data_IF_915654640711
#
_entry.id   IF_915654640711
#
_cell.length_a   1.000
_cell.length_b   1.000
_cell.length_c   1.000
_cell.angle_alpha   90.00
_cell.angle_beta   90.00
_cell.angle_gamma   90.00
#
_symmetry.space_group_name_H-M   'P 1'
#
loop_
_entity.id
_entity.type
_entity.pdbx_description
1 polymer ?
#
# COMPACT_ATOMS: atom_id res chain seq x y z
N UNK A 1 3.03 -3.73 5.91
CA UNK A 1 3.13 -4.69 5.16
C UNK A 1 1.77 -4.79 4.24
N UNK A 2 2.12 -4.52 3.02
CA UNK A 2 1.53 -4.73 1.78
C UNK A 2 0.58 -5.94 1.91
N UNK A 3 -0.99 -5.57 1.89
CA UNK A 3 -1.70 -7.16 1.35
C UNK A 3 -1.88 -7.94 0.60
N UNK A 4 -1.21 -7.21 -0.68
CA UNK A 4 -0.66 -8.18 -1.30
C UNK A 4 0.29 -7.78 -2.41
N UNK A 5 1.24 -8.93 -2.73
CA UNK A 5 2.26 -8.52 -3.92
C UNK A 5 1.66 -7.37 -5.22
N UNK A 6 0.60 -7.47 -5.54
CA UNK A 6 0.49 -6.72 -6.97
C UNK A 6 1.24 -7.39 -8.09
N UNK A 7 1.54 -8.79 -7.96
CA UNK A 7 2.00 -9.47 -8.63
C UNK A 7 3.50 -9.01 -9.32
N UNK A 8 4.14 -7.94 -8.32
CA UNK A 8 5.51 -7.77 -8.89
C UNK A 8 6.22 -8.44 -9.38
N UNK A 9 7.46 -8.06 -10.29
CA UNK A 9 8.08 -8.70 -10.82
C UNK A 9 9.16 -8.79 -9.61
N UNK A 10 9.49 -9.44 -8.87
CA UNK A 10 10.85 -9.42 -7.74
C UNK A 10 11.50 -10.37 -8.30
N UNK A 11 12.99 -10.60 -8.46
CA UNK A 11 14.07 -11.08 -8.78
C UNK A 11 13.91 -12.91 -7.77
N UNK A 12 13.32 -13.09 -6.40
CA UNK A 12 13.36 -13.99 -5.92
C UNK A 12 12.62 -14.51 -5.43
N UNK A 13 10.66 -13.84 -5.31
CA UNK A 13 9.86 -14.63 -5.26
C UNK A 13 8.79 -13.21 -5.38
N UNK A 14 8.23 -13.53 -6.49
CA UNK A 14 6.90 -12.02 -6.51
C UNK A 14 5.60 -12.53 -5.89
N UNK A 15 6.25 -13.03 -4.66
CA UNK A 15 4.79 -13.17 -3.16
C UNK A 15 5.43 -11.87 -2.20
N UNK A 16 6.73 -11.85 -2.34
CA UNK A 16 7.28 -11.02 -1.42
C UNK A 16 7.20 -9.41 -1.36
N UNK A 17 6.36 -8.66 -0.08
CA UNK A 17 6.18 -7.34 -0.05
C UNK A 17 6.80 -6.80 0.58
N UNK A 18 6.70 -4.95 0.83
CA UNK A 18 7.44 -4.40 1.86
C UNK A 18 6.59 -4.24 3.12
N UNK A 19 7.39 -4.63 4.18
CA UNK A 19 7.14 -4.55 5.58
C UNK A 19 7.86 -3.57 6.37
N UNK A 20 7.64 -2.85 6.96
CA UNK A 20 8.35 -1.31 7.88
C UNK A 20 7.56 -1.29 8.92
N UNK A 21 8.14 -1.14 10.44
CA UNK A 21 8.05 -1.19 11.67
C UNK A 21 8.72 -0.15 12.03
N UNK A 22 7.66 1.44 12.71
CA UNK A 22 8.18 2.71 13.16
C UNK A 22 7.40 2.58 14.59
N UNK A 23 8.82 3.00 15.61
CA UNK A 23 8.49 3.22 17.15
C UNK A 23 9.38 3.20 17.67
N UNK A 24 9.29 3.34 18.69
CA UNK A 24 10.75 3.62 20.23
C UNK A 24 11.18 2.19 20.40
N UNK A 25 10.38 1.18 20.34
CA UNK A 25 10.95 -0.25 20.54
C UNK A 25 11.46 -1.00 19.36
N UNK A 26 10.99 -0.39 17.98
CA UNK A 26 11.52 -1.40 16.93
C UNK A 26 12.66 -0.68 16.31
N UNK A 27 13.90 -1.64 16.37
CA UNK A 27 15.20 -1.14 16.08
C UNK A 27 15.42 -0.18 14.75
N UNK A 28 16.12 0.64 15.06
CA UNK A 28 16.20 1.43 13.96
C UNK A 28 17.45 1.41 12.97
N UNK A 29 17.61 2.05 11.77
CA UNK A 29 18.79 2.14 11.15
C UNK A 29 19.09 0.38 10.53
N UNK A 30 17.83 -0.46 10.90
CA UNK A 30 18.63 -1.96 10.51
C UNK A 30 17.88 -2.26 9.29
N UNK A 31 17.96 -3.22 8.37
CA UNK A 31 16.93 -4.30 7.89
C UNK A 31 17.46 -5.76 8.35
N UNK A 32 15.95 -5.93 8.48
CA UNK A 32 15.83 -7.40 9.04
C UNK A 32 15.28 -8.11 7.75
N UNK A 33 16.23 -9.00 7.64
CA UNK A 33 16.06 -10.15 6.82
C UNK A 33 15.87 -11.54 7.13
N UNK A 34 15.44 -11.55 8.52
CA UNK A 34 14.19 -12.52 9.25
C UNK A 34 13.26 -13.05 7.79
N UNK A 35 13.13 -14.13 7.59
CA UNK A 35 11.62 -15.13 6.69
C UNK A 35 10.33 -14.41 7.71
N UNK A 36 9.47 -13.24 7.56
CA UNK A 36 8.29 -13.24 8.06
C UNK A 36 7.15 -13.47 7.01
N UNK A 37 6.34 -13.86 7.59
CA UNK A 37 4.69 -13.57 7.14
C UNK A 37 4.12 -12.36 7.40
N UNK A 38 2.82 -12.59 6.83
CA UNK A 38 1.62 -11.53 7.33
C UNK A 38 1.05 -12.34 8.87
N UNK A 39 0.76 -13.84 9.08
CA UNK A 39 1.27 -14.45 10.64
C UNK A 39 2.10 -13.88 11.35
N UNK A 40 2.95 -13.81 11.04
CA UNK A 40 4.34 -13.17 12.26
C UNK A 40 3.86 -12.35 12.57
N UNK A 41 3.48 -11.10 11.55
CA UNK A 41 3.37 -9.78 11.75
C UNK A 41 1.71 -9.71 12.35
N UNK A 42 0.46 -10.19 12.59
CA UNK A 42 -1.06 -10.33 13.25
C UNK A 42 -0.33 -10.88 14.83
N UNK A 43 0.75 -12.05 14.36
CA UNK A 43 1.39 -12.28 16.07
C UNK A 43 1.87 -11.66 16.85
N UNK A 44 2.77 -10.68 16.43
CA UNK A 44 3.20 -9.70 17.03
C UNK A 44 2.60 -8.72 17.45
N UNK A 45 1.60 -8.03 16.61
CA UNK A 45 0.28 -7.34 16.98
C UNK A 45 -0.22 -7.84 18.59
N UNK A 46 -1.16 -8.98 18.50
CA UNK A 46 -1.35 -9.77 19.02
C UNK A 46 -0.59 -9.45 20.40
N UNK A 47 0.76 -9.50 20.64
CA UNK A 47 1.33 -10.01 21.95
C UNK A 47 1.69 -8.54 22.08
N UNK A 48 2.39 -7.50 21.51
CA UNK A 48 2.22 -6.12 22.07
C UNK A 48 1.04 -5.44 22.58
N UNK A 49 -0.13 -5.96 22.21
CA UNK A 49 -1.75 -5.44 22.70
C UNK A 49 -2.06 -5.90 23.77
N UNK A 50 -1.09 -7.31 24.32
CA UNK A 50 -1.84 -8.74 24.85
C UNK A 50 -2.81 -8.87 24.44
N UNK A 51 -3.35 -9.14 23.06
CA UNK A 51 -4.91 -9.77 22.72
C UNK A 51 -4.53 -11.61 22.63
N UNK A 52 -5.58 -12.48 22.72
CA UNK A 52 -5.27 -13.74 22.79
C UNK A 52 -5.13 -14.21 21.13
N UNK A 53 -4.21 -15.39 20.63
CA UNK A 53 -4.45 -15.65 19.36
C UNK A 53 -5.77 -15.77 18.91
N UNK A 54 -6.17 -15.24 17.38
CA UNK A 54 -6.99 -15.42 16.86
C UNK A 54 -7.45 -17.11 16.50
N UNK A 55 -6.59 -17.25 15.94
CA UNK A 55 -6.68 -19.09 15.46
C UNK A 55 -5.27 -19.84 15.71
N UNK A 56 -5.42 -21.13 15.48
CA UNK A 56 -4.58 -22.06 15.53
C UNK A 56 -2.58 -21.90 14.82
N UNK A 57 -3.28 -20.67 13.50
CA UNK A 57 -1.74 -20.26 12.92
C UNK A 57 -1.41 -19.47 14.01
N UNK A 58 -2.10 -18.38 14.32
CA UNK A 58 -1.41 -17.15 14.75
C UNK A 58 -0.89 -17.94 16.14
N UNK A 59 -1.38 -18.36 16.73
CA UNK A 59 -1.12 -19.04 18.02
C UNK A 59 0.18 -20.13 17.58
N UNK A 60 0.64 -20.46 17.05
CA UNK A 60 1.75 -21.42 16.56
C UNK A 60 2.71 -20.57 15.68
N UNK A 61 2.35 -19.24 15.30
CA UNK A 61 3.48 -18.41 14.59
C UNK A 61 4.43 -17.29 15.53
N UNK A 62 5.59 -17.60 14.81
CA UNK A 62 6.67 -16.78 15.63
C UNK A 62 6.90 -15.20 15.72
N UNK A 63 6.62 -14.48 16.69
CA UNK A 63 6.94 -13.14 16.87
C UNK A 63 8.05 -12.27 16.37
N UNK A 64 7.98 -11.61 15.61
CA UNK A 64 8.90 -10.82 14.92
C UNK A 64 10.10 -10.14 15.84
N UNK A 65 10.64 -11.21 16.80
CA UNK A 65 11.40 -10.72 17.93
C UNK A 65 12.57 -9.97 17.35
N UNK A 66 13.05 -10.59 16.55
CA UNK A 66 14.20 -9.58 15.76
C UNK A 66 13.95 -8.24 15.26
N UNK A 67 13.15 -7.91 14.74
CA UNK A 67 12.42 -6.16 14.76
C UNK A 67 12.69 -5.35 15.76
N UNK A 68 12.51 -5.67 16.78
CA UNK A 68 12.13 -4.93 18.40
C UNK A 68 13.16 -5.46 19.28
N UNK A 69 13.28 -4.51 20.17
CA UNK A 69 14.23 -4.15 20.99
C UNK A 69 13.42 -4.36 22.55
N UNK A 70 13.77 -4.64 23.51
CA UNK A 70 13.45 -4.59 25.06
C UNK A 70 13.43 -3.01 25.78
N UNK A 71 14.47 -2.39 24.76
CA UNK A 71 14.70 -1.21 25.34
C UNK A 71 14.29 0.06 24.60
N UNK A 72 13.21 1.02 24.63
CA UNK A 72 13.33 2.04 23.98
C UNK A 72 14.26 3.25 23.40
N UNK A 73 14.26 3.38 22.08
CA UNK A 73 14.65 4.36 21.23
C UNK A 73 13.78 5.51 21.55
N UNK A 74 13.83 6.79 21.87
CA UNK A 74 13.19 7.71 22.15
C UNK A 74 13.88 9.00 21.06
N UNK A 75 15.37 8.84 20.42
CA UNK A 75 15.97 9.60 19.66
C UNK A 75 14.55 10.04 18.71
N UNK A 76 14.45 11.44 18.89
CA UNK A 76 13.08 12.15 18.11
C UNK A 76 13.35 11.75 16.27
N UNK A 77 12.34 12.03 15.59
CA UNK A 77 12.57 11.87 14.21
C UNK A 77 12.40 13.12 13.37
N UNK A 78 13.75 13.40 12.54
CA UNK A 78 14.02 14.65 12.08
C UNK A 78 12.97 14.64 10.63
N UNK A 79 11.91 15.49 10.72
CA UNK A 79 11.04 15.28 9.69
C UNK A 79 11.39 15.44 8.27
N UNK A 80 10.98 15.00 7.46
CA UNK A 80 11.72 15.68 5.88
C UNK A 80 9.83 16.04 5.51
N UNK A 81 10.00 17.36 4.82
CA UNK A 81 8.78 17.14 4.31
C UNK A 81 8.30 16.83 3.02
N UNK A 82 7.38 17.02 2.57
CA UNK A 82 6.96 16.52 1.61
C UNK A 82 7.58 17.49 -0.01
N UNK A 83 7.71 16.44 -1.10
CA UNK A 83 8.25 17.86 -1.95
C UNK A 83 7.36 18.17 -3.16
N UNK A 84 6.73 16.84 -3.16
CA UNK A 84 5.23 17.68 -3.65
C UNK A 84 4.09 17.92 -3.27
N UNK A 85 3.29 18.61 -3.48
CA UNK A 85 1.99 19.23 -2.79
C UNK A 85 1.28 17.94 -3.19
N UNK A 86 0.38 17.83 -1.60
CA UNK A 86 -0.61 16.64 -1.96
C UNK A 86 -2.01 17.05 -3.00
N UNK A 87 -1.94 18.39 -2.50
CA UNK A 87 -3.27 19.16 -3.06
C UNK A 87 -2.96 19.41 -4.57
N UNK A 88 -1.71 19.60 -5.32
CA UNK A 88 -1.23 19.52 -6.82
C UNK A 88 -2.10 18.49 -7.84
N UNK A 89 -3.26 18.95 -8.25
CA UNK A 89 -3.86 18.24 -9.63
C UNK A 89 -3.21 17.99 -10.92
N UNK A 90 -3.66 17.15 -11.55
CA UNK A 90 -3.56 17.65 -13.06
C UNK A 90 -3.97 18.99 -13.62
N UNK A 91 -3.26 19.61 -14.16
CA UNK A 91 -3.44 20.91 -14.56
C UNK A 91 -5.06 21.33 -15.24
N UNK A 92 -5.62 20.15 -15.88
CA UNK A 92 -6.89 19.98 -16.61
C UNK A 92 -6.32 20.39 -17.99
N UNK A 93 -5.28 21.03 -18.16
CA UNK A 93 -4.59 21.43 -19.72
C UNK A 93 -4.45 19.95 -20.53
N UNK A 94 -5.32 20.26 -21.96
CA UNK A 94 -5.02 19.22 -22.76
C UNK A 94 -3.81 19.95 -23.73
N UNK A 95 -2.88 21.05 -23.34
CA UNK A 95 -1.99 21.42 -24.61
C UNK A 95 -1.03 20.38 -24.33
N UNK A 96 -0.08 19.78 -25.68
CA UNK A 96 0.59 19.16 -25.88
C UNK A 96 0.05 17.74 -25.23
N UNK A 97 -0.88 17.09 -25.17
CA UNK A 97 -1.50 15.81 -24.64
C UNK A 97 -1.82 15.03 -25.85
N UNK A 98 -0.85 13.10 -26.01
CA UNK A 98 -1.39 12.99 -26.87
C UNK A 98 -3.39 12.13 -26.51
N UNK A 99 -3.79 11.22 -27.66
CA UNK A 99 -4.77 10.95 -27.42
C UNK A 99 -5.13 9.72 -26.40
N UNK A 100 -4.38 9.36 -25.96
CA UNK A 100 -4.71 8.38 -24.89
C UNK A 100 -4.15 9.29 -23.22
N UNK A 101 -3.10 10.35 -23.15
CA UNK A 101 -3.14 10.83 -22.23
C UNK A 101 -4.86 11.97 -22.25
N UNK A 102 -5.42 12.40 -23.46
CA UNK A 102 -6.88 12.78 -23.26
C UNK A 102 -7.43 11.97 -23.13
N UNK A 103 -7.58 10.63 -22.83
CA UNK A 103 -8.85 9.80 -22.86
C UNK A 103 -8.34 9.29 -21.12
N UNK A 104 -7.47 9.59 -20.99
CA UNK A 104 -7.28 9.17 -19.06
C UNK A 104 -7.58 10.67 -18.49
N UNK A 105 -7.65 11.42 -19.05
CA UNK A 105 -7.99 13.42 -18.26
C UNK A 105 -9.58 12.93 -18.38
N UNK A 106 -10.35 12.42 -19.33
CA UNK A 106 -11.79 12.64 -19.88
C UNK A 106 -12.02 11.33 -18.29
N UNK A 107 -11.61 10.00 -18.38
CA UNK A 107 -11.89 9.01 -17.36
C UNK A 107 -11.61 9.60 -15.93
N UNK A 108 -10.59 10.33 -15.38
CA UNK A 108 -9.99 11.10 -14.41
C UNK A 108 -11.00 12.13 -14.06
N UNK A 109 -11.54 12.76 -14.80
CA UNK A 109 -12.85 13.77 -14.54
C UNK A 109 -14.27 13.29 -14.48
N UNK A 110 -14.60 12.62 -15.02
CA UNK A 110 -15.36 11.48 -15.19
C UNK A 110 -15.79 10.82 -13.24
N UNK A 111 -14.50 10.18 -12.83
CA UNK A 111 -14.73 9.22 -12.04
C UNK A 111 -14.44 10.25 -10.59
N UNK A 112 -13.92 11.20 -10.46
CA UNK A 112 -13.89 12.08 -9.42
C UNK A 112 -14.54 13.29 -9.74
N UNK A 113 -15.51 13.25 -10.35
CA UNK A 113 -16.56 14.17 -10.38
C UNK A 113 -17.14 14.35 -9.10
N UNK A 114 -17.24 13.19 -8.88
CA UNK A 114 -18.26 13.17 -7.45
C UNK A 114 -17.50 13.23 -5.78
N UNK A 115 -17.97 14.52 -5.30
CA UNK A 115 -16.93 14.82 -3.72
C UNK A 115 -17.06 13.54 -3.04
N UNK A 116 -16.15 12.74 -2.25
CA UNK A 116 -15.71 11.32 -1.81
C UNK A 116 -17.02 11.47 -1.25
N UNK A 117 -17.66 10.13 -1.78
CA UNK A 117 -18.97 9.46 -0.83
C UNK A 117 -18.00 8.91 0.21
N UNK A 118 -19.27 8.40 1.22
CA UNK A 118 -18.79 7.83 2.38
C UNK A 118 -17.65 6.86 2.07
N UNK A 119 -16.32 6.72 3.02
CA UNK A 119 -15.02 5.44 2.78
C UNK A 119 -15.34 4.15 2.36
N UNK A 120 -16.33 3.59 2.23
CA UNK A 120 -17.16 2.40 1.78
C UNK A 120 -17.84 2.27 0.28
N UNK A 121 -18.58 3.59 0.43
CA UNK A 121 -19.49 3.35 -0.87
C UNK A 121 -18.56 2.85 -2.16
N UNK A 122 -18.85 1.63 -2.78
CA UNK A 122 -18.71 0.83 -4.29
C UNK A 122 -19.20 1.89 -4.91
N UNK A 123 -18.38 2.48 -6.04
CA UNK A 123 -19.34 3.30 -6.53
C UNK A 123 -19.10 1.66 -8.35
N UNK A 124 -20.97 2.01 -8.26
CA UNK A 124 -21.54 0.80 -9.18
C UNK A 124 -21.29 0.73 -10.46
N UNK A 125 -20.93 2.19 -10.96
CA UNK A 125 -19.76 2.30 -12.26
C UNK A 125 -18.21 2.11 -12.58
N UNK A 126 -18.10 1.08 -11.05
CA UNK A 126 -16.74 0.62 -11.41
C UNK A 126 -16.56 -0.80 -12.52
N UNK A 127 -17.94 -1.18 -12.50
CA UNK A 127 -18.37 -2.59 -13.61
C UNK A 127 -17.83 -1.84 -15.16
N UNK A 128 -18.08 -0.38 -15.55
CA UNK A 128 -17.72 -0.44 -16.53
C UNK A 128 -16.51 0.12 -17.01
N UNK A 129 -15.67 0.76 -16.10
CA UNK A 129 -14.27 0.61 -16.62
C UNK A 129 -13.76 -0.55 -17.34
N UNK A 130 -14.06 -1.83 -16.90
CA UNK A 130 -13.59 -2.68 -17.63
C UNK A 130 -13.80 -2.71 -19.12
N UNK A 131 -14.51 -1.81 -19.10
CA UNK A 131 -14.49 -1.77 -21.07
C UNK A 131 -14.40 -0.65 -21.55
N UNK A 132 -13.73 0.40 -20.30
CA UNK A 132 -12.69 1.27 -21.10
C UNK A 132 -11.32 0.57 -21.54
N UNK A 133 -10.70 -0.12 -20.73
CA UNK A 133 -9.41 -1.10 -20.43
C UNK A 133 -9.43 -2.25 -21.76
N UNK A 134 -10.44 -2.49 -21.95
CA UNK A 134 -11.02 -3.76 -23.24
C UNK A 134 -10.89 -2.53 -24.67
N UNK A 135 -10.96 -1.58 -24.20
CA UNK A 135 -10.86 -0.78 -26.01
C UNK A 135 -9.58 -0.25 -26.01
N UNK A 136 -8.74 -0.18 -24.90
CA UNK A 136 -7.64 0.14 -25.19
C UNK A 136 -6.79 -1.02 -25.48
N UNK A 137 -6.76 -2.44 -25.37
CA UNK A 137 -6.12 -3.55 -25.77
C UNK A 137 -6.50 -3.57 -27.57
N UNK A 138 -7.84 -3.35 -27.73
CA UNK A 138 -7.46 -3.74 -29.59
C UNK A 138 -6.65 -2.57 -29.87
N UNK A 139 -5.88 -1.51 -29.56
CA UNK A 139 -5.14 -1.15 -30.20
C UNK A 139 -3.56 -1.63 -30.46
N UNK A 140 -3.60 -2.81 -29.47
CA UNK A 140 -2.15 -3.68 -30.00
C UNK A 140 -2.55 -4.88 -30.32
N UNK A 141 -3.38 -5.39 -31.72
CA UNK A 141 -3.51 -6.62 -32.59
C UNK A 141 -3.49 -5.70 -33.93
#
# INVERSE_FOLDING_TARGET
>A
MEDDSQNGVDHVDGHRTEALAIGPYAKRGVVDSTYYTQIDMRRTIEQILGLPPANQMDFLASPMYNAFSNSPDLTPFDVVPNQIALDELNSGSTVGMNQVQQSWMQASTEMFSKPNLSPDEQDENLYQFSKLTLHIQSFWR
#
